data_IF_298068823372
#
_entry.id   IF_298068823372
#
_cell.length_a   1.000
_cell.length_b   1.000
_cell.length_c   1.000
_cell.angle_alpha   90.00
_cell.angle_beta   90.00
_cell.angle_gamma   90.00
#
_symmetry.space_group_name_H-M   'P 1'
#
loop_
_entity.id
_entity.type
_entity.pdbx_description
1 polymer ?
#
# COMPACT_ATOMS: atom_id res chain seq x y z
N UNK A 1 -2.77 -24.25 1.59
CA UNK A 1 -3.53 -22.87 0.94
C UNK A 1 -2.78 -21.85 0.85
N UNK A 2 -2.87 -21.00 0.03
CA UNK A 2 -1.88 -19.67 -0.03
C UNK A 2 -2.35 -19.23 -1.04
N UNK A 3 -3.61 -18.58 -1.06
CA UNK A 3 -4.21 -17.59 -1.74
C UNK A 3 -4.46 -15.89 -1.23
N UNK A 4 -4.19 -15.49 -1.89
CA UNK A 4 -3.66 -13.75 -1.33
C UNK A 4 -4.59 -13.04 -2.78
N UNK A 5 -5.32 -12.45 -1.33
CA UNK A 5 -6.15 -11.81 -2.48
C UNK A 5 -6.01 -10.12 -2.33
N UNK A 6 -5.19 -9.49 -3.70
CA UNK A 6 -4.80 -8.58 -3.77
C UNK A 6 -5.91 -7.59 -3.99
N UNK A 7 -6.37 -6.22 -3.01
CA UNK A 7 -7.30 -5.54 -3.33
C UNK A 7 -6.37 -3.96 -4.00
N UNK A 8 -7.28 -3.51 -4.39
CA UNK A 8 -7.35 -1.54 -5.28
C UNK A 8 -8.34 -1.30 -5.07
N UNK A 9 -8.71 0.21 -4.95
CA UNK A 9 -9.49 1.20 -4.81
C UNK A 9 -9.43 2.31 -5.84
N UNK A 10 -10.47 2.80 -6.49
CA UNK A 10 -10.40 4.17 -7.23
C UNK A 10 -11.62 4.72 -6.83
N UNK A 11 -11.70 6.03 -6.17
CA UNK A 11 -12.61 6.61 -5.32
C UNK A 11 -12.36 8.18 -5.61
N UNK A 12 -13.77 8.69 -5.13
CA UNK A 12 -13.93 9.99 -5.59
C UNK A 12 -13.21 11.08 -4.44
N UNK A 13 -12.38 10.60 -4.05
CA UNK A 13 -11.73 11.51 -3.23
C UNK A 13 -10.93 10.37 -1.57
N UNK A 14 -10.53 11.24 -0.57
CA UNK A 14 -9.67 10.43 0.31
C UNK A 14 -10.45 9.95 1.74
N UNK A 15 -11.24 10.87 2.22
CA UNK A 15 -12.08 10.10 3.58
C UNK A 15 -13.58 9.94 3.06
N UNK A 16 -13.99 8.98 3.65
CA UNK A 16 -15.06 8.48 3.66
C UNK A 16 -15.97 9.55 4.81
N UNK A 17 -17.30 9.65 4.64
CA UNK A 17 -18.13 9.05 3.97
C UNK A 17 -18.43 10.22 2.74
N UNK A 18 -17.01 11.29 3.04
CA UNK A 18 -17.27 12.12 1.89
C UNK A 18 -16.80 10.86 0.32
N UNK A 19 -16.29 10.55 0.44
CA UNK A 19 -15.20 9.79 -0.81
C UNK A 19 -16.33 8.62 -0.54
N UNK A 20 -16.62 7.83 -2.19
CA UNK A 20 -16.72 6.53 -2.20
C UNK A 20 -16.20 6.25 -3.35
N UNK A 21 -15.70 4.80 -2.87
CA UNK A 21 -14.92 4.34 -3.91
C UNK A 21 -16.31 3.94 -5.15
N UNK A 22 -15.80 3.91 -6.62
CA UNK A 22 -15.90 4.02 -7.58
C UNK A 22 -15.50 3.21 -8.78
N UNK A 23 -14.30 1.99 -8.39
CA UNK A 23 -14.00 1.14 -9.16
C UNK A 23 -13.22 0.01 -7.70
N UNK A 24 -13.57 -1.37 -8.07
CA UNK A 24 -13.11 -2.06 -6.91
C UNK A 24 -11.82 -2.88 -8.16
N UNK A 25 -10.73 -3.35 -7.96
CA UNK A 25 -9.64 -3.96 -8.55
C UNK A 25 -9.24 -5.01 -7.80
N UNK A 26 -9.29 -6.38 -8.36
CA UNK A 26 -9.21 -8.03 -7.39
C UNK A 26 -7.72 -8.51 -8.25
N UNK A 27 -6.98 -8.95 -7.82
CA UNK A 27 -5.76 -9.72 -8.18
C UNK A 27 -5.37 -10.55 -7.19
N UNK A 28 -5.94 -11.89 -7.59
CA UNK A 28 -5.09 -13.29 -6.56
C UNK A 28 -4.10 -13.62 -7.13
N UNK A 29 -3.11 -14.23 -5.75
CA UNK A 29 -1.55 -14.49 -5.71
C UNK A 29 -2.10 -15.74 -5.02
N UNK A 30 -1.81 -16.93 -6.06
CA UNK A 30 -1.76 -18.19 -5.50
C UNK A 30 -0.16 -18.80 -5.06
N UNK A 31 0.21 -18.45 -3.76
CA UNK A 31 2.01 -18.88 -3.33
C UNK A 31 2.19 -20.04 -3.81
N UNK A 32 1.30 -21.52 -3.77
CA UNK A 32 1.69 -22.42 -3.96
C UNK A 32 2.00 -22.66 -5.41
N UNK A 33 1.20 -22.42 -6.53
CA UNK A 33 1.79 -22.54 -7.55
C UNK A 33 2.81 -21.39 -8.15
N UNK A 34 3.01 -20.35 -6.99
CA UNK A 34 3.57 -19.14 -7.66
C UNK A 34 3.42 -18.27 -8.68
N UNK A 35 2.22 -17.93 -8.81
CA UNK A 35 1.09 -17.32 -10.20
C UNK A 35 0.49 -16.24 -9.44
N UNK A 36 0.56 -15.13 -10.12
CA UNK A 36 -0.24 -14.31 -9.98
C UNK A 36 -1.41 -14.25 -11.08
N UNK A 37 -2.39 -14.06 -10.45
CA UNK A 37 -3.63 -14.46 -11.46
C UNK A 37 -4.19 -13.28 -12.06
N UNK A 38 -4.95 -13.24 -13.61
CA UNK A 38 -5.40 -12.18 -14.31
C UNK A 38 -6.36 -11.17 -13.23
N UNK A 39 -6.18 -10.06 -13.00
CA UNK A 39 -6.74 -9.31 -12.70
C UNK A 39 -8.29 -8.75 -13.17
N UNK A 40 -8.88 -8.72 -12.16
CA UNK A 40 -10.93 -8.14 -12.29
C UNK A 40 -10.91 -6.69 -11.63
N UNK A 41 -11.85 -6.47 -12.21
CA UNK A 41 -12.51 -4.75 -11.97
C UNK A 41 -14.04 -4.66 -12.12
N UNK A 42 -14.79 -4.14 -11.56
CA UNK A 42 -16.25 -3.25 -11.77
C UNK A 42 -15.62 -2.17 -11.38
N UNK A 43 -16.46 -1.22 -11.55
CA UNK A 43 -17.62 -0.09 -11.42
C UNK A 43 -18.33 0.05 -10.56
N UNK A 44 -18.55 0.72 -9.46
CA UNK A 44 -19.17 0.95 -8.39
C UNK A 44 -20.45 2.44 -8.48
N UNK A 45 -21.26 2.38 -8.01
CA UNK A 45 -22.54 3.98 -8.23
C UNK A 45 -21.57 4.48 -6.84
N UNK A 46 -21.65 5.79 -7.58
CA UNK A 46 -20.72 7.42 -6.76
C UNK A 46 -22.05 8.51 -6.76
N UNK A 47 -22.24 9.31 -5.87
CA UNK A 47 -23.17 10.45 -6.18
C UNK A 47 -22.33 11.74 -6.76
N UNK A 48 -20.94 11.44 -6.87
CA UNK A 48 -20.53 12.83 -7.98
C UNK A 48 -19.22 12.28 -8.21
N UNK A 49 -18.54 12.72 -8.51
CA UNK A 49 -17.11 12.74 -9.33
C UNK A 49 -16.32 14.01 -10.39
N UNK A 50 -15.59 14.25 -8.85
CA UNK A 50 -14.73 15.67 -8.65
C UNK A 50 -13.65 15.46 -9.86
N UNK A 51 -13.52 16.73 -10.61
CA UNK A 51 -12.40 16.60 -11.65
C UNK A 51 -10.68 16.41 -11.16
N UNK A 52 -10.29 16.85 -10.22
CA UNK A 52 -9.39 16.17 -9.37
C UNK A 52 -9.06 14.66 -9.28
N UNK A 53 -9.80 13.70 -9.52
CA UNK A 53 -9.74 12.48 -8.87
C UNK A 53 -9.88 11.93 -10.50
N UNK A 54 -10.83 12.39 -11.21
CA UNK A 54 -11.00 12.38 -12.53
C UNK A 54 -9.71 12.62 -13.56
N UNK A 55 -8.81 13.54 -13.02
CA UNK A 55 -7.77 13.45 -13.62
C UNK A 55 -6.64 12.42 -13.55
N UNK A 56 -6.98 11.69 -12.20
CA UNK A 56 -6.08 10.31 -11.81
C UNK A 56 -6.47 9.36 -12.26
N UNK A 57 -7.62 8.56 -12.09
CA UNK A 57 -8.40 7.59 -12.37
C UNK A 57 -9.41 7.33 -14.28
N UNK A 58 -9.48 8.91 -14.47
CA UNK A 58 -10.18 9.39 -15.86
C UNK A 58 -11.67 8.54 -15.92
N UNK A 59 -12.23 8.13 -14.82
CA UNK A 59 -13.68 7.12 -14.39
C UNK A 59 -14.59 8.59 -14.81
N UNK A 60 -15.59 8.61 -15.61
CA UNK A 60 -16.68 9.32 -15.10
C UNK A 60 -17.67 9.24 -14.58
N UNK A 61 -18.40 9.93 -14.20
CA UNK A 61 -19.45 9.85 -13.48
C UNK A 61 -20.77 8.77 -14.05
N UNK A 62 -20.88 9.30 -15.25
CA UNK A 62 -21.44 8.55 -16.04
C UNK A 62 -21.47 7.61 -16.19
N UNK A 63 -19.92 6.83 -15.98
CA UNK A 63 -19.58 5.05 -15.98
C UNK A 63 -20.09 4.53 -14.66
N UNK A 64 -20.08 4.88 -13.94
CA UNK A 64 -20.69 4.65 -12.58
C UNK A 64 -22.33 5.05 -11.94
N UNK A 65 -22.67 5.37 -13.03
CA UNK A 65 -24.39 5.64 -13.25
C UNK A 65 -24.61 4.22 -13.27
N UNK A 66 -25.92 3.93 -12.61
CA UNK A 66 -26.79 2.89 -12.38
C UNK A 66 -25.98 1.90 -11.68
N UNK A 67 -25.00 1.98 -11.50
CA UNK A 67 -24.17 0.77 -10.94
C UNK A 67 -24.43 0.64 -9.19
N UNK A 68 -24.80 -0.61 -8.59
CA UNK A 68 -24.17 -0.57 -7.07
C UNK A 68 -23.09 0.20 -6.30
N UNK A 69 -24.19 0.47 -5.24
CA UNK A 69 -22.60 1.32 -4.49
C UNK A 69 -21.82 0.59 -4.08
N UNK A 70 -20.36 0.66 -3.59
CA UNK A 70 -19.56 -0.16 -2.69
C UNK A 70 -20.27 -0.04 -1.48
N UNK A 71 -19.97 -1.35 -0.51
CA UNK A 71 -20.34 -1.43 0.19
C UNK A 71 -19.62 -2.67 1.40
N UNK A 72 -19.81 -2.88 3.19
CA UNK A 72 -19.47 -3.81 3.54
C UNK A 72 -19.64 -5.38 3.38
N UNK A 73 -21.23 -5.51 2.38
CA UNK A 73 -21.26 -6.72 1.68
C UNK A 73 -20.75 -7.04 0.48
N UNK A 74 -20.49 -5.81 -0.57
CA UNK A 74 -19.25 -6.23 -1.57
C UNK A 74 -17.94 -6.67 -1.39
N UNK A 75 -17.68 -6.30 0.09
CA UNK A 75 -16.21 -6.17 0.57
C UNK A 75 -16.19 -7.73 1.08
N UNK A 76 -17.32 -8.09 2.24
CA UNK A 76 -17.24 -9.71 2.55
C UNK A 76 -17.83 -10.43 1.33
N UNK A 77 -18.31 -10.38 0.15
CA UNK A 77 -18.31 -11.16 -0.92
C UNK A 77 -16.85 -11.75 -1.72
N UNK A 78 -16.09 -10.29 -1.78
CA UNK A 78 -14.68 -10.39 -2.36
C UNK A 78 -13.86 -11.15 -1.09
N UNK A 79 -13.86 -10.95 0.51
CA UNK A 79 -13.33 -11.80 1.80
C UNK A 79 -13.70 -13.52 1.23
N UNK A 80 -15.14 -13.96 1.05
CA UNK A 80 -15.32 -14.68 0.69
C UNK A 80 -15.20 -16.00 -0.48
N UNK A 81 -15.63 -15.28 -1.56
CA UNK A 81 -15.02 -15.86 -2.63
C UNK A 81 -14.01 -16.69 -2.74
N UNK A 82 -13.55 -17.46 -3.02
CA UNK A 82 -12.70 -18.65 -3.52
C UNK A 82 -11.47 -18.56 -1.99
N UNK A 83 -12.43 -18.42 -0.80
CA UNK A 83 -11.44 -18.21 0.46
C UNK A 83 -9.80 -18.09 0.79
N UNK A 84 -9.75 -16.65 -0.05
CA UNK A 84 -8.13 -16.31 0.58
C UNK A 84 -7.81 -16.28 2.10
N UNK A 85 -6.48 -16.41 2.11
CA UNK A 85 -5.96 -16.66 3.93
C UNK A 85 -5.81 -14.95 4.55
N UNK A 86 -4.94 -13.96 3.30
CA UNK A 86 -5.13 -12.65 3.81
C UNK A 86 -5.76 -11.88 2.52
N UNK A 87 -5.93 -10.49 2.80
CA UNK A 87 -5.78 -9.30 1.76
C UNK A 87 -4.29 -8.52 1.42
N UNK A 88 -4.44 -8.17 0.94
CA UNK A 88 -3.25 -7.37 0.46
C UNK A 88 -3.39 -6.11 -0.46
N UNK A 89 -3.06 -4.72 0.18
CA UNK A 89 -2.98 -3.55 -0.70
C UNK A 89 -1.38 -2.99 -0.48
N UNK A 90 -1.49 -1.77 -1.45
CA UNK A 90 -0.09 -0.61 -1.99
C UNK A 90 -0.34 0.03 -1.14
N UNK A 91 -0.72 0.13 0.20
CA UNK A 91 -0.69 1.56 1.10
C UNK A 91 -1.90 1.27 1.77
N UNK A 92 -2.23 0.33 2.48
CA UNK A 92 -3.62 -0.52 2.58
C UNK A 92 -4.15 0.31 3.41
N UNK A 93 -3.67 0.87 4.47
CA UNK A 93 -3.94 2.11 5.27
C UNK A 93 -5.42 2.54 4.51
N UNK A 94 -5.28 3.25 3.37
CA UNK A 94 -6.40 4.16 2.48
C UNK A 94 -7.43 3.23 2.42
N UNK A 95 -6.79 1.72 1.79
CA UNK A 95 -8.38 0.74 1.49
C UNK A 95 -9.00 0.49 2.45
N UNK A 96 -8.62 0.53 3.79
CA UNK A 96 -9.11 0.12 4.99
C UNK A 96 -9.62 1.29 6.03
N UNK A 97 -9.58 2.04 5.20
CA UNK A 97 -11.12 3.57 5.72
C UNK A 97 -12.58 2.98 4.88
N UNK A 98 -12.35 2.49 4.24
CA UNK A 98 -13.70 2.30 3.13
C UNK A 98 -14.54 1.16 3.84
N UNK A 99 -13.85 0.13 4.23
CA UNK A 99 -14.33 -1.52 4.83
C UNK A 99 -13.37 -1.53 5.85
N UNK A 100 -14.53 -2.90 6.65
CA UNK A 100 -13.94 -3.57 7.71
C UNK A 100 -13.73 -5.01 7.32
N UNK A 101 -11.88 -4.80 7.42
CA UNK A 101 -11.55 -6.36 7.07
C UNK A 101 -11.95 -7.48 8.02
N UNK A 102 -12.03 -8.56 7.57
CA UNK A 102 -12.31 -9.89 8.43
C UNK A 102 -10.98 -10.95 8.16
N UNK A 103 -10.29 -10.25 7.09
CA UNK A 103 -8.75 -11.49 6.92
C UNK A 103 -7.87 -10.13 7.40
N UNK A 104 -6.55 -10.54 7.64
CA UNK A 104 -4.97 -10.30 7.97
C UNK A 104 -4.73 -9.49 6.48
N UNK A 105 -4.57 -8.30 6.78
CA UNK A 105 -4.01 -7.91 6.09
C UNK A 105 -2.76 -7.31 5.79
N UNK A 106 -2.01 -6.86 4.61
CA UNK A 106 -0.97 -7.03 4.27
C UNK A 106 -0.39 -5.47 3.23
N UNK A 107 0.29 -4.63 3.79
CA UNK A 107 0.23 -3.38 3.27
C UNK A 107 1.57 -3.51 2.58
N UNK A 108 1.95 -3.73 1.31
CA UNK A 108 2.96 -3.93 0.42
C UNK A 108 4.06 -2.88 0.37
N UNK A 109 3.49 -1.99 0.33
CA UNK A 109 4.10 -0.42 0.76
C UNK A 109 5.13 -0.14 2.40
N UNK A 110 4.26 -0.69 2.90
CA UNK A 110 5.09 -0.91 4.32
C UNK A 110 6.16 -1.77 4.37
N UNK A 111 5.78 -2.95 3.51
CA UNK A 111 6.92 -4.03 3.58
C UNK A 111 8.15 -3.81 2.51
N UNK A 112 8.09 -2.91 1.33
CA UNK A 112 8.74 -2.72 0.34
C UNK A 112 9.88 -1.69 1.30
N UNK A 113 9.43 -0.67 2.39
CA UNK A 113 9.88 0.42 2.82
C UNK A 113 11.18 -0.46 3.63
N UNK A 114 10.69 -1.50 4.40
CA UNK A 114 11.73 -2.53 4.99
C UNK A 114 12.50 -3.59 4.53
N UNK A 115 12.21 -4.30 3.19
CA UNK A 115 12.73 -5.27 2.17
C UNK A 115 13.80 -4.54 1.53
N UNK A 116 13.28 -2.75 0.97
CA UNK A 116 13.91 -2.66 -0.36
C UNK A 116 14.17 -1.25 -0.11
N UNK A 117 14.69 -0.21 1.81
CA UNK A 117 15.06 1.09 1.76
C UNK A 117 15.66 1.44 0.71
N UNK A 118 16.66 0.67 -0.21
CA UNK A 118 17.53 1.74 -1.52
C UNK A 118 16.45 1.71 -2.33
N UNK A 119 15.54 1.07 -2.40
CA UNK A 119 14.28 1.79 -3.62
C UNK A 119 14.56 3.10 -4.11
N UNK A 120 14.28 3.19 -5.25
CA UNK A 120 14.53 4.80 -5.95
C UNK A 120 13.05 5.64 -4.95
N UNK A 121 11.94 4.73 -4.95
CA UNK A 121 10.59 4.92 -5.17
C UNK A 121 10.07 3.87 -4.51
N UNK A 122 8.83 3.88 -3.21
CA UNK A 122 7.75 3.07 -2.91
C UNK A 122 6.61 2.66 -3.39
N UNK A 123 6.03 3.89 -4.02
CA UNK A 123 5.08 3.78 -5.05
C UNK A 123 4.43 2.54 -6.30
N UNK A 124 3.49 2.31 -6.25
CA UNK A 124 3.43 1.09 -6.93
C UNK A 124 3.70 1.31 -8.29
N UNK A 125 3.88 2.10 -8.52
CA UNK A 125 4.77 2.32 -10.57
C UNK A 125 6.07 2.32 -10.19
N UNK A 126 6.83 3.36 -9.37
CA UNK A 126 8.21 2.92 -8.96
C UNK A 126 8.87 1.50 -8.76
N UNK A 127 7.95 1.02 -7.60
CA UNK A 127 8.48 -0.59 -7.35
C UNK A 127 8.50 -1.19 -8.49
N UNK A 128 7.12 -1.24 -9.37
CA UNK A 128 6.82 -2.47 -10.85
C UNK A 128 8.03 -2.05 -11.61
N UNK A 129 8.92 -0.78 -12.25
CA UNK A 129 9.93 -0.55 -13.43
C UNK A 129 10.82 -0.52 -12.52
N UNK A 130 11.05 -0.60 -11.33
CA UNK A 130 12.26 -0.99 -10.62
C UNK A 130 12.72 -2.08 -9.89
N UNK A 131 11.83 -2.97 -10.11
CA UNK A 131 11.97 -4.79 -10.08
C UNK A 131 11.54 -5.29 -11.41
N UNK A 132 10.86 -4.28 -12.12
CA UNK A 132 11.63 -5.25 -13.86
C UNK A 132 12.64 -4.97 -14.29
N UNK A 133 13.38 -3.69 -14.08
CA UNK A 133 14.74 -3.22 -14.44
C UNK A 133 15.66 -4.42 -14.04
N UNK A 134 15.68 -4.87 -12.36
CA UNK A 134 16.14 -5.79 -11.56
C UNK A 134 16.06 -7.30 -11.96
N UNK A 135 15.27 -7.36 -12.97
CA UNK A 135 14.46 -8.99 -13.61
C UNK A 135 14.03 -9.28 -12.20
N UNK A 136 13.44 -8.86 -11.39
CA UNK A 136 12.69 -9.40 -10.43
C UNK A 136 11.35 -9.97 -10.53
N UNK A 137 10.39 -9.12 -11.29
CA UNK A 137 9.23 -9.37 -11.80
C UNK A 137 9.11 -9.11 -13.35
N UNK A 138 8.35 -9.94 -14.21
CA UNK A 138 8.04 -9.99 -15.39
C UNK A 138 6.41 -10.08 -15.88
N UNK A 139 5.85 -8.61 -15.52
CA UNK A 139 3.79 -8.80 -15.77
C UNK A 139 3.63 -8.20 -17.12
N UNK A 140 2.89 -9.20 -17.47
CA UNK A 140 2.15 -8.70 -18.73
C UNK A 140 1.69 -7.46 -18.79
N UNK A 141 2.51 -7.06 -20.07
CA UNK A 141 1.97 -5.03 -20.22
C UNK A 141 0.75 -4.82 -20.10
N UNK A 142 -0.01 -5.86 -21.01
CA UNK A 142 -1.29 -5.39 -21.45
C UNK A 142 -2.04 -5.41 -20.26
N UNK A 143 -1.87 -6.09 -18.91
CA UNK A 143 -2.72 -6.29 -17.90
C UNK A 143 -2.24 -5.08 -16.80
N UNK A 144 -1.09 -4.58 -17.14
CA UNK A 144 -0.58 -3.46 -16.02
C UNK A 144 -1.11 -1.82 -16.39
N UNK A 145 -2.21 -1.57 -17.55
CA UNK A 145 -2.64 -0.51 -18.21
C UNK A 145 -4.03 -0.83 -18.14
N UNK A 146 -4.55 0.56 -18.54
CA UNK A 146 -4.01 1.43 -18.02
C UNK A 146 -3.80 1.97 -16.14
N UNK A 147 -2.44 2.74 -15.91
CA UNK A 147 -2.11 2.92 -14.58
C UNK A 147 -3.49 4.18 -13.77
N UNK A 148 -3.13 3.51 -12.29
CA UNK A 148 -4.72 4.27 -12.36
C UNK A 148 -6.20 3.80 -12.15
N UNK A 149 -5.61 3.00 -12.52
CA UNK A 149 -7.48 1.87 -12.72
C UNK A 149 -7.11 0.67 -11.70
N UNK A 150 -8.28 0.60 -11.21
CA UNK A 150 -7.73 -0.46 -9.85
C UNK A 150 -7.32 -1.93 -10.11
N UNK A 151 -8.09 -2.78 -11.37
CA UNK A 151 -8.17 -4.12 -11.64
C UNK A 151 -6.34 -3.97 -11.98
N UNK A 152 -5.45 -2.99 -13.17
CA UNK A 152 -4.25 -2.85 -13.10
C UNK A 152 -3.37 -2.41 -12.33
N UNK A 153 -3.57 -1.42 -11.29
CA UNK A 153 -2.96 -1.29 -9.79
C UNK A 153 -2.74 -2.56 -8.93
N UNK A 154 -3.51 -3.39 -8.71
CA UNK A 154 -3.98 -4.76 -8.08
C UNK A 154 -3.03 -5.87 -8.78
N UNK A 155 -2.72 -5.81 -9.87
CA UNK A 155 -1.65 -6.87 -10.66
C UNK A 155 -0.90 -6.53 -10.57
N UNK A 156 -0.20 -5.41 -10.66
CA UNK A 156 1.07 -4.34 -10.50
C UNK A 156 1.61 -4.72 -8.70
N UNK A 157 0.50 -4.54 -7.76
CA UNK A 157 0.71 -5.13 -6.59
C UNK A 157 0.85 -6.46 -5.93
N UNK A 158 0.10 -7.44 -6.62
CA UNK A 158 0.17 -8.59 -7.04
C UNK A 158 2.07 -9.22 -6.75
N UNK A 159 2.63 -8.87 -7.96
CA UNK A 159 3.58 -8.69 -8.91
C UNK A 159 4.70 -8.19 -7.52
N UNK A 160 4.46 -7.23 -7.28
CA UNK A 160 5.43 -6.63 -5.81
C UNK A 160 5.28 -7.35 -4.55
N UNK A 161 4.03 -7.84 -4.27
CA UNK A 161 4.27 -8.92 -3.42
C UNK A 161 4.76 -10.12 -3.84
N UNK A 162 4.84 -10.72 -4.68
CA UNK A 162 5.65 -12.12 -4.81
C UNK A 162 7.21 -11.27 -5.01
N UNK A 163 7.24 -10.53 -5.69
CA UNK A 163 8.94 -10.05 -5.36
C UNK A 163 9.19 -10.18 -3.74
N UNK A 164 8.32 -9.08 -2.71
CA UNK A 164 8.64 -9.37 -0.85
C UNK A 164 8.91 -10.95 -0.80
N UNK A 165 7.95 -12.04 -0.98
CA UNK A 165 8.40 -13.19 -0.25
C UNK A 165 9.34 -13.96 -1.04
N UNK A 166 9.66 -13.52 -2.42
CA UNK A 166 11.24 -13.65 -3.17
C UNK A 166 12.33 -13.27 -2.30
N UNK A 167 12.15 -12.41 -2.05
CA UNK A 167 12.80 -11.30 -0.96
C UNK A 167 12.87 -11.93 0.57
N UNK A 168 12.51 -13.21 0.84
CA UNK A 168 12.84 -13.74 2.04
C UNK A 168 11.37 -12.98 3.45
N UNK A 169 11.07 -11.83 3.13
CA UNK A 169 9.56 -11.68 3.55
C UNK A 169 8.72 -12.67 3.92
N UNK A 170 8.20 -12.96 5.09
CA UNK A 170 6.68 -13.99 5.30
C UNK A 170 5.57 -13.29 5.62
N UNK A 171 4.64 -14.11 5.40
CA UNK A 171 3.31 -13.48 5.33
C UNK A 171 3.28 -12.74 6.66
N UNK A 172 3.39 -13.34 7.95
CA UNK A 172 3.21 -13.53 9.34
C UNK A 172 4.16 -11.79 9.61
N UNK A 173 4.88 -11.78 8.95
CA UNK A 173 5.90 -10.63 8.97
C UNK A 173 5.06 -8.95 8.84
N UNK A 174 5.18 -9.47 7.60
CA UNK A 174 3.91 -8.18 6.29
C UNK A 174 2.83 -8.07 6.98
N UNK A 175 1.99 -9.19 7.71
CA UNK A 175 0.85 -8.38 8.82
C UNK A 175 1.24 -7.70 9.82
N UNK A 176 2.50 -8.14 10.31
CA UNK A 176 2.75 -7.23 11.45
C UNK A 176 3.19 -5.66 11.74
N UNK A 177 3.99 -5.70 10.15
CA UNK A 177 4.38 -4.71 9.68
C UNK A 177 3.35 -3.72 9.17
N UNK A 178 2.14 -4.66 9.17
CA UNK A 178 1.08 -3.51 8.18
C UNK A 178 0.92 -2.96 9.65
N UNK A 179 0.55 -3.21 10.72
CA UNK A 179 0.45 -2.49 11.99
C UNK A 179 0.68 -1.57 12.76
N UNK A 180 2.14 -1.72 12.11
CA UNK A 180 3.05 -0.81 12.18
C UNK A 180 3.25 0.79 11.61
N UNK A 181 3.52 1.77 12.48
CA UNK A 181 4.32 3.15 11.42
C UNK A 181 5.03 2.69 10.47
N UNK A 182 5.16 3.66 8.99
CA UNK A 182 6.03 3.25 8.48
C UNK A 182 7.38 3.50 8.45
N UNK A 183 8.00 2.83 8.60
CA UNK A 183 9.47 2.35 8.47
C UNK A 183 10.27 3.57 7.41
N UNK A 184 10.51 4.30 7.27
CA UNK A 184 11.36 5.51 6.35
C UNK A 184 12.51 5.48 6.31
N UNK A 185 12.84 4.94 5.63
CA UNK A 185 14.57 4.93 4.78
C UNK A 185 15.42 6.46 5.20
N UNK A 186 14.50 7.23 5.11
CA UNK A 186 15.27 8.01 5.42
C UNK A 186 14.33 9.33 6.65
N UNK A 187 14.85 10.51 6.89
CA UNK A 187 14.38 11.67 7.31
C UNK A 187 13.57 12.46 6.21
N UNK A 188 12.44 12.67 6.29
CA UNK A 188 11.76 13.34 5.18
C UNK A 188 11.94 15.17 5.06
N UNK A 189 12.50 15.71 5.92
CA UNK A 189 12.05 16.89 6.69
C UNK A 189 12.97 17.32 7.21
N UNK A 190 12.77 18.74 6.75
CA UNK A 190 13.82 20.02 7.81
C UNK A 190 15.05 19.85 7.12
N UNK A 191 16.22 20.37 7.59
CA UNK A 191 17.41 20.59 7.72
C UNK A 191 18.38 18.55 7.02
N UNK A 192 17.70 17.86 7.58
CA UNK A 192 17.82 16.23 7.71
C UNK A 192 17.43 15.62 6.41
N UNK A 193 16.22 16.53 5.67
CA UNK A 193 15.72 16.08 4.48
C UNK A 193 16.53 14.87 3.24
N UNK A 194 16.11 13.69 3.72
CA UNK A 194 17.22 12.78 2.28
C UNK A 194 18.02 12.35 3.06
N UNK A 195 18.63 12.50 4.25
CA UNK A 195 19.40 11.67 5.08
C UNK A 195 18.92 10.48 6.00
N UNK A 196 19.73 9.98 5.89
CA UNK A 196 19.98 8.53 6.95
C UNK A 196 19.68 8.93 8.07
N UNK A 197 18.67 7.89 9.60
CA UNK A 197 18.15 8.31 10.64
C UNK A 197 19.30 8.79 11.56
N UNK A 198 20.09 7.85 11.20
CA UNK A 198 21.48 7.73 11.73
C UNK A 198 22.27 8.87 11.73
N UNK A 199 22.19 9.80 10.62
CA UNK A 199 22.61 11.16 10.49
C UNK A 199 21.67 12.40 11.04
N UNK A 200 20.46 11.89 11.61
CA UNK A 200 20.01 13.17 12.43
C UNK A 200 20.30 13.87 13.66
N UNK A 201 20.59 15.04 13.94
CA UNK A 201 21.41 15.32 15.45
C UNK A 201 20.12 14.89 16.33
N UNK A 202 20.38 14.28 17.47
CA UNK A 202 19.79 14.59 19.04
C UNK A 202 19.09 15.02 19.09
N UNK A 203 19.25 16.39 19.43
CA UNK A 203 18.46 17.35 19.20
C UNK A 203 17.34 17.72 18.69
N UNK A 204 17.37 17.22 16.80
CA UNK A 204 16.47 17.71 16.18
C UNK A 204 15.65 16.36 16.84
N UNK A 205 15.97 14.96 16.70
CA UNK A 205 14.86 13.68 16.98
C UNK A 205 14.27 14.63 18.11
N UNK A 206 14.72 14.92 19.32
CA UNK A 206 14.12 15.22 20.43
C UNK A 206 12.53 16.30 20.14
N UNK A 207 13.51 17.58 19.39
CA UNK A 207 12.27 18.26 18.84
C UNK A 207 11.39 17.67 18.42
N UNK A 208 11.61 16.98 17.13
CA UNK A 208 10.56 16.17 16.18
C UNK A 208 9.01 15.19 17.45
N UNK A 209 9.68 14.62 18.37
CA UNK A 209 9.06 13.79 19.42
C UNK A 209 8.27 15.36 20.22
N UNK A 210 8.35 16.19 20.53
CA UNK A 210 7.52 17.57 21.47
C UNK A 210 6.84 18.05 20.52
N UNK A 211 7.18 18.18 19.05
CA UNK A 211 5.71 18.35 18.09
C UNK A 211 4.37 18.07 18.39
N UNK A 212 3.42 18.54 18.43
CA UNK A 212 2.28 18.20 19.08
C UNK A 212 1.42 17.65 17.74
N UNK A 213 1.80 18.22 16.47
CA UNK A 213 1.06 17.90 15.32
C UNK A 213 1.96 17.24 14.31
N UNK A 214 3.08 16.61 14.84
CA UNK A 214 4.25 15.39 14.32
C UNK A 214 3.10 14.69 13.39
N UNK A 215 3.55 14.44 12.48
CA UNK A 215 2.87 12.73 11.90
C UNK A 215 3.61 11.71 12.57
N UNK A 216 2.40 10.88 13.12
CA UNK A 216 2.97 9.51 13.97
C UNK A 216 3.99 8.89 13.31
N UNK A 217 4.41 8.57 12.32
CA UNK A 217 5.39 7.73 11.07
C UNK A 217 7.18 8.74 11.35
N UNK A 218 6.57 9.96 11.46
CA UNK A 218 7.87 10.91 11.83
C UNK A 218 8.22 10.57 13.62
N UNK A 219 7.54 10.81 14.08
CA UNK A 219 7.76 10.15 15.28
C UNK A 219 8.37 8.92 16.12
N UNK A 220 7.81 7.92 15.56
CA UNK A 220 8.09 6.21 15.96
C UNK A 220 9.71 6.44 15.24
N UNK A 221 9.67 6.85 13.98
CA UNK A 221 11.19 6.68 13.27
C UNK A 221 12.52 7.66 14.05
N UNK A 222 11.89 8.42 14.83
CA UNK A 222 12.48 9.55 15.63
C UNK A 222 12.94 8.82 17.12
N UNK A 223 11.72 7.90 17.76
CA UNK A 223 11.74 7.14 18.59
C UNK A 223 12.65 6.03 18.43
N UNK A 224 12.52 4.87 17.56
CA UNK A 224 13.30 4.48 16.85
C UNK A 224 14.81 4.48 16.93
N UNK A 225 15.20 5.45 16.23
CA UNK A 225 16.58 6.18 16.08
C UNK A 225 17.33 6.20 17.35
N UNK A 226 16.61 7.05 18.29
CA UNK A 226 16.71 7.21 19.74
C UNK A 226 17.17 5.91 20.50
N UNK A 227 16.12 4.77 20.31
CA UNK A 227 16.65 3.99 21.15
C UNK A 227 17.72 2.58 20.39
N UNK A 228 17.38 2.92 19.35
CA UNK A 228 18.63 2.01 18.76
C UNK A 228 20.60 2.73 19.28
N UNK A 229 20.63 4.30 19.14
CA UNK A 229 22.14 4.87 19.69
C UNK A 229 21.75 4.45 20.78
N UNK A 230 21.17 4.49 21.80
CA UNK A 230 20.73 4.24 23.50
C UNK A 230 21.42 2.78 23.87
N UNK A 231 21.12 1.86 23.00
CA UNK A 231 21.41 0.11 22.78
C UNK A 231 22.66 0.23 22.55
N UNK A 232 23.09 0.95 21.67
CA UNK A 232 24.39 0.73 21.68
C UNK A 232 25.61 1.69 22.65
N UNK A 233 25.40 2.83 23.29
CA UNK A 233 25.76 3.30 24.41
C UNK A 233 26.35 4.17 23.37
N UNK A 234 25.54 4.89 22.22
CA UNK A 234 25.96 6.43 21.79
C UNK A 234 25.13 7.10 22.23
N UNK A 235 26.25 8.42 22.55
CA UNK A 235 24.78 9.43 22.89
C UNK A 235 23.93 10.12 22.40
N UNK A 236 22.75 9.63 22.97
CA UNK A 236 21.32 10.24 22.37
C UNK A 236 21.69 11.86 21.35
#
# INVERSE_FOLDING_TARGET
MSLIRVIDFETTGIEPPQAQVCEVGLCDLDLASRRVLPPRSWLCGVQEMPPEVRAVHHISLDECKDRAPFSQATADAFMDEGAPSALAAHNADYELRFFAPRLPVICTYKAALRVWPEAPGHSNGALRYWLEDLGKIAPDHALTQPAHRAGPDAYVTAHVLMALFDAGATGRDMVAWTKEPRLLPTCPIGKFRGKPWAEVEAGFLGWMLRQPTMDDDLKWNAEREIARRSAKGETP
#
